data_IF_766205118173
#
_entry.id   IF_766205118173
#
_cell.length_a   1.000
_cell.length_b   1.000
_cell.length_c   1.000
_cell.angle_alpha   90.00
_cell.angle_beta   90.00
_cell.angle_gamma   90.00
#
_symmetry.space_group_name_H-M   'P 1'
#
loop_
_entity.id
_entity.type
_entity.pdbx_description
1 polymer ?
#
# COMPACT_ATOMS: atom_id res chain seq x y z
N UNK A 1 15.59 13.32 10.37
CA UNK A 1 13.81 13.76 10.79
C UNK A 1 12.76 12.84 10.33
N UNK A 2 12.45 11.78 10.77
CA UNK A 2 11.57 10.86 10.28
C UNK A 2 10.24 11.72 10.69
N UNK A 3 9.49 11.63 9.34
CA UNK A 3 7.90 12.38 9.17
C UNK A 3 7.29 11.16 9.36
N UNK A 4 6.91 10.71 10.87
CA UNK A 4 5.52 10.05 11.22
C UNK A 4 5.16 8.96 10.83
N UNK A 5 5.28 7.98 11.67
CA UNK A 5 4.70 6.49 11.76
C UNK A 5 3.30 6.34 12.25
N UNK A 6 2.48 7.21 11.58
CA UNK A 6 1.03 6.86 11.79
C UNK A 6 0.29 6.01 11.27
N UNK A 7 -0.35 4.86 11.85
CA UNK A 7 -1.52 3.96 11.72
C UNK A 7 -2.34 4.52 11.02
N UNK A 8 -2.48 4.31 9.78
CA UNK A 8 -3.89 4.54 9.26
C UNK A 8 -5.27 3.81 9.68
N UNK A 9 -6.12 4.15 9.30
CA UNK A 9 -7.35 4.22 9.73
C UNK A 9 -8.63 4.03 8.36
N UNK A 10 -9.10 2.85 8.15
CA UNK A 10 -10.06 2.78 6.58
C UNK A 10 -11.41 3.13 7.21
N UNK A 11 -12.43 3.67 6.96
CA UNK A 11 -14.14 3.34 7.05
C UNK A 11 -14.58 2.12 6.62
N UNK A 12 -13.90 1.38 5.44
CA UNK A 12 -14.34 0.06 5.32
C UNK A 12 -13.48 -0.77 5.56
N UNK A 13 -13.79 -1.92 5.44
CA UNK A 13 -12.92 -3.24 5.23
C UNK A 13 -12.45 -3.20 3.86
N UNK A 14 -11.02 -3.94 3.98
CA UNK A 14 -10.06 -3.70 2.39
C UNK A 14 -9.35 -5.58 2.51
N UNK A 15 -8.90 -5.95 1.53
CA UNK A 15 -8.32 -6.83 1.67
C UNK A 15 -6.97 -6.79 0.54
N UNK A 16 -5.89 -7.35 0.85
CA UNK A 16 -4.47 -7.42 0.05
C UNK A 16 -4.27 -8.39 -0.11
N UNK A 17 -3.92 -8.84 -1.44
CA UNK A 17 -2.83 -9.59 -1.90
C UNK A 17 -1.72 -9.41 -2.55
N UNK A 18 -0.90 -10.24 -2.08
CA UNK A 18 0.56 -9.81 -2.20
C UNK A 18 1.09 -10.41 -3.75
N UNK A 19 1.06 -9.95 -4.59
CA UNK A 19 1.87 -10.63 -6.10
C UNK A 19 3.12 -10.62 -6.39
N UNK A 20 4.35 -10.19 -6.17
CA UNK A 20 5.19 -9.84 -6.09
C UNK A 20 6.21 -9.14 -4.90
N UNK A 21 7.35 -9.51 -4.35
CA UNK A 21 8.34 -8.93 -3.24
C UNK A 21 7.36 -9.39 -2.13
N UNK A 22 7.67 -8.70 -0.98
CA UNK A 22 7.42 -8.85 0.64
C UNK A 22 6.47 -7.50 0.50
N UNK A 23 5.52 -7.76 1.15
CA UNK A 23 4.99 -6.41 2.33
C UNK A 23 4.57 -6.76 3.76
N UNK A 24 5.17 -6.24 4.33
CA UNK A 24 5.23 -5.75 6.07
C UNK A 24 3.98 -5.14 6.22
N UNK A 25 2.95 -5.53 7.26
CA UNK A 25 1.72 -5.34 7.54
C UNK A 25 1.64 -5.37 8.87
N UNK A 26 1.05 -4.20 9.56
CA UNK A 26 0.58 -4.32 11.41
C UNK A 26 -0.64 -3.33 10.94
N UNK A 27 -1.34 -4.62 11.90
CA UNK A 27 -2.44 -4.23 11.97
C UNK A 27 -3.25 -4.39 13.72
N UNK A 28 -3.36 -2.90 14.19
CA UNK A 28 -3.38 -3.15 15.86
C UNK A 28 -4.17 -4.27 16.81
N UNK A 29 -3.15 -4.55 17.70
CA UNK A 29 -3.88 -5.98 18.40
C UNK A 29 -3.20 -6.99 17.83
N UNK A 30 -2.43 -7.10 16.48
CA UNK A 30 -1.98 -8.18 15.67
C UNK A 30 -0.26 -8.25 15.68
N UNK A 31 0.07 -9.05 15.66
CA UNK A 31 2.02 -9.46 14.97
C UNK A 31 2.02 -8.45 14.01
N UNK A 32 3.32 -8.09 13.66
CA UNK A 32 3.58 -7.73 11.97
C UNK A 32 3.47 -8.95 11.69
N UNK A 33 3.16 -8.99 10.49
CA UNK A 33 3.36 -10.33 9.69
C UNK A 33 4.18 -9.82 7.98
N UNK A 34 5.08 -10.43 7.54
CA UNK A 34 5.60 -10.68 6.08
C UNK A 34 4.44 -11.25 5.21
N UNK A 35 4.00 -10.54 4.45
CA UNK A 35 3.51 -11.51 3.10
C UNK A 35 4.12 -11.32 2.26
N UNK A 36 4.01 -12.55 1.60
CA UNK A 36 4.75 -13.11 0.44
C UNK A 36 3.90 -13.27 -1.00
N UNK A 37 4.05 -13.66 -1.98
CA UNK A 37 3.53 -13.73 -3.09
C UNK A 37 2.21 -14.38 -2.63
N UNK A 38 0.98 -14.50 -2.97
CA UNK A 38 -0.03 -15.50 -2.73
C UNK A 38 -0.88 -14.90 -1.22
N UNK A 39 0.09 -14.93 -0.31
CA UNK A 39 -0.38 -14.19 0.87
C UNK A 39 -1.95 -13.36 0.49
N UNK A 40 -2.83 -13.75 1.59
CA UNK A 40 -3.88 -12.60 1.49
C UNK A 40 -4.47 -12.18 3.26
N UNK A 41 -4.51 -10.80 3.10
CA UNK A 41 -4.31 -10.69 4.18
C UNK A 41 -5.95 -9.56 4.58
N UNK A 42 -6.63 -9.41 5.43
CA UNK A 42 -7.98 -9.09 5.46
C UNK A 42 -7.64 -7.64 6.68
N UNK A 43 -8.29 -6.55 6.48
CA UNK A 43 -8.24 -5.58 7.44
C UNK A 43 -9.81 -5.00 7.78
N UNK A 44 -10.01 -4.88 8.92
CA UNK A 44 -11.16 -4.81 9.28
C UNK A 44 -12.01 -3.68 9.42
N UNK A 45 -12.67 -2.66 9.02
CA UNK A 45 -13.13 -1.61 9.39
C UNK A 45 -12.51 -0.87 10.55
N UNK A 46 -12.28 0.13 10.23
CA UNK A 46 -12.03 1.06 11.68
C UNK A 46 -10.81 0.77 12.15
N UNK A 47 -9.89 -0.76 12.16
CA UNK A 47 -8.37 -0.74 12.56
C UNK A 47 -7.66 -0.27 12.22
N UNK A 48 -6.93 0.65 12.97
CA UNK A 48 -5.67 1.12 12.66
C UNK A 48 -4.76 0.29 11.74
N UNK A 49 -3.81 0.28 10.96
CA UNK A 49 -2.81 -0.34 10.01
C UNK A 49 -1.86 0.51 9.37
N UNK A 50 -1.14 -0.17 9.27
CA UNK A 50 0.25 0.43 8.11
C UNK A 50 0.97 -0.95 7.85
N UNK A 51 1.30 -0.46 6.53
CA UNK A 51 1.95 -1.36 5.55
C UNK A 51 3.18 -0.69 4.75
N UNK A 52 4.64 -1.39 4.27
CA UNK A 52 5.26 -1.15 3.95
C UNK A 52 6.15 -2.11 2.72
N UNK A 53 6.22 -1.40 1.77
CA UNK A 53 7.55 -3.05 1.13
C UNK A 53 9.06 -3.21 1.76
N UNK A 54 9.03 -4.07 2.08
CA UNK A 54 10.61 -4.68 2.47
C UNK A 54 11.53 -4.82 1.60
N UNK A 55 11.22 -5.12 0.25
CA UNK A 55 11.84 -5.18 -1.01
C UNK A 55 11.73 -3.72 -1.76
N UNK A 56 13.39 -3.67 -2.81
CA UNK A 56 12.78 -2.53 -3.49
C UNK A 56 11.77 -2.42 -4.21
N UNK A 57 11.16 -3.69 -5.16
CA UNK A 57 9.86 -3.62 -5.82
C UNK A 57 9.08 -4.78 -4.99
N UNK A 58 7.50 -4.27 -4.44
CA UNK A 58 6.24 -4.99 -4.12
C UNK A 58 5.54 -4.46 -4.72
N UNK A 59 4.79 -5.20 -5.10
CA UNK A 59 3.65 -5.47 -6.34
C UNK A 59 2.47 -6.21 -5.57
N UNK A 60 1.27 -6.21 -4.95
CA UNK A 60 -0.05 -6.33 -4.34
C UNK A 60 -1.47 -5.99 -4.77
N UNK A 61 -2.12 -6.89 -4.87
CA UNK A 61 -3.57 -6.18 -5.48
C UNK A 61 -4.37 -5.86 -4.06
N UNK A 62 -5.10 -4.95 -4.05
CA UNK A 62 -6.14 -4.01 -3.16
C UNK A 62 -7.45 -4.13 -3.32
N UNK A 63 -8.32 -4.31 -2.84
CA UNK A 63 -9.85 -4.46 -2.77
C UNK A 63 -10.24 -3.48 -1.94
N UNK A 64 -11.24 -2.90 -2.21
CA UNK A 64 -11.75 -1.61 -0.70
C UNK A 64 -13.18 -2.25 -1.44
N UNK A 65 -14.01 -1.97 -0.05
CA UNK A 65 -15.40 -1.78 -0.11
C UNK A 65 -16.10 -0.60 -0.11
N UNK A 66 -14.96 0.66 -0.72
CA UNK A 66 -16.26 1.70 -0.63
C UNK A 66 -15.75 2.40 -1.95
N UNK A 67 -16.20 3.54 -2.32
CA UNK A 67 -15.77 4.36 -3.58
C UNK A 67 -14.78 5.45 -3.20
N UNK A 68 -14.41 5.37 -1.84
CA UNK A 68 -13.15 6.70 -1.64
C UNK A 68 -12.36 5.95 -0.25
N UNK A 69 -11.61 5.00 -1.41
CA UNK A 69 -10.67 4.27 -0.22
C UNK A 69 -9.48 4.49 -0.68
N UNK A 70 -7.95 4.22 0.05
CA UNK A 70 -6.60 4.54 0.02
C UNK A 70 -6.52 4.95 -1.21
N UNK A 71 -6.87 4.32 -2.27
CA UNK A 71 -5.96 4.55 -3.61
C UNK A 71 -7.15 5.64 -4.61
N UNK A 72 -8.05 5.82 -3.87
CA UNK A 72 -8.65 7.13 -4.46
C UNK A 72 -8.04 8.88 -4.31
N UNK A 73 -7.29 8.69 -2.86
CA UNK A 73 -6.50 9.41 -2.29
C UNK A 73 -5.26 9.35 -2.88
N UNK A 74 -4.46 8.71 -2.93
CA UNK A 74 -3.43 8.62 -3.65
C UNK A 74 -3.44 8.47 -5.39
N UNK A 75 -4.35 8.09 -6.16
CA UNK A 75 -4.41 9.07 -7.24
C UNK A 75 -5.46 10.30 -7.58
N UNK A 76 -5.74 10.40 -6.98
CA UNK A 76 -6.43 12.34 -6.62
C UNK A 76 -4.97 13.47 -6.42
N UNK A 77 -3.89 12.93 -6.06
CA UNK A 77 -2.36 13.75 -5.64
C UNK A 77 -1.07 13.20 -6.99
N UNK A 78 -1.65 12.07 -7.75
CA UNK A 78 -0.86 11.35 -8.85
C UNK A 78 -1.08 12.05 -9.98
N UNK A 79 0.27 12.00 -10.90
CA UNK A 79 0.35 12.22 -12.29
C UNK A 79 0.61 11.03 -12.73
N UNK A 80 -0.14 10.95 -13.86
CA UNK A 80 -0.14 9.52 -15.01
C UNK A 80 1.36 9.15 -15.22
N UNK A 81 1.58 7.73 -15.79
CA UNK A 81 2.66 7.50 -15.30
C UNK A 81 2.76 6.16 -16.58
N UNK A 82 3.70 6.01 -17.54
CA UNK A 82 3.40 5.29 -18.84
C UNK A 82 4.38 4.29 -18.42
N UNK A 83 5.06 3.64 -17.01
CA UNK A 83 5.91 2.53 -16.88
C UNK A 83 5.56 1.82 -15.69
N UNK A 84 5.75 1.02 -16.34
CA UNK A 84 5.49 -0.26 -14.90
C UNK A 84 6.59 0.23 -13.76
N UNK A 85 7.38 0.72 -13.96
CA UNK A 85 8.79 1.17 -12.77
C UNK A 85 8.22 2.18 -12.09
N UNK A 86 8.75 2.52 -10.77
CA UNK A 86 8.37 4.15 -10.07
C UNK A 86 10.03 4.50 -10.77
N UNK A 87 10.12 5.95 -10.72
CA UNK A 87 11.44 6.49 -11.05
C UNK A 87 12.28 5.99 -10.41
N UNK A 88 13.58 5.92 -10.61
CA UNK A 88 15.24 6.09 -10.25
C UNK A 88 15.51 6.92 -9.24
N UNK A 89 14.81 8.22 -9.21
CA UNK A 89 14.88 9.01 -8.28
C UNK A 89 13.90 10.00 -8.21
N UNK A 90 13.72 10.84 -7.04
CA UNK A 90 12.98 11.77 -7.07
C UNK A 90 12.88 13.41 -7.96
N UNK A 91 11.88 13.47 -8.54
CA UNK A 91 11.49 14.68 -9.73
C UNK A 91 12.18 14.17 -11.38
N UNK A 92 12.21 13.01 -11.45
CA UNK A 92 12.51 12.01 -12.94
C UNK A 92 10.84 12.80 -13.69
N UNK A 93 11.63 13.36 -14.78
CA UNK A 93 10.94 13.63 -15.97
C UNK A 93 10.68 12.77 -16.90
N UNK A 94 9.83 11.64 -17.37
CA UNK A 94 9.93 10.72 -18.76
C UNK A 94 10.12 12.07 -20.04
N UNK A 95 10.90 11.53 -20.46
CA UNK A 95 11.29 12.12 -22.10
C UNK A 95 9.76 10.83 -22.79
N UNK A 96 9.23 11.84 -23.27
CA UNK A 96 8.01 11.25 -24.48
C UNK A 96 8.95 11.37 -25.52
#
# INVERSE_FOLDING_TARGET
>A
MSKIETMRRSRSHLEIQTDDGQLSLSIAGYKTNQLLAGDVAFVPAGAPFRYRATLPFTKFLRLNASPHGLEYGLLNRSVSWGFSSYPVHGGFKAVA
#
